data_IF_361032837876
#
_entry.id   IF_361032837876
#
_cell.length_a   1.000
_cell.length_b   1.000
_cell.length_c   1.000
_cell.angle_alpha   90.00
_cell.angle_beta   90.00
_cell.angle_gamma   90.00
#
_symmetry.space_group_name_H-M   'P 1'
#
loop_
_entity.id
_entity.type
_entity.pdbx_description
1 polymer ?
#
# COMPACT_ATOMS: atom_id res chain seq x y z
N UNK A 1 -16.36 9.69 12.56
CA UNK A 1 -16.22 10.22 10.90
C UNK A 1 -16.89 10.60 10.05
N UNK A 2 -16.85 12.27 10.13
CA UNK A 2 -17.55 12.95 8.95
C UNK A 2 -17.76 12.52 7.81
N UNK A 3 -18.91 11.18 7.76
CA UNK A 3 -19.10 11.27 6.41
C UNK A 3 -19.78 12.13 5.51
N UNK A 4 -18.59 12.58 4.21
CA UNK A 4 -19.37 13.16 3.06
C UNK A 4 -20.41 12.04 2.08
N UNK A 5 -21.76 12.43 2.94
CA UNK A 5 -22.71 11.51 2.05
C UNK A 5 -23.60 12.56 0.78
N UNK A 6 -23.47 13.71 0.96
CA UNK A 6 -24.76 14.17 0.28
C UNK A 6 -23.99 14.46 -1.20
N UNK A 7 -24.65 14.75 -2.59
CA UNK A 7 -24.38 14.86 -3.50
C UNK A 7 -23.43 16.24 -3.55
N UNK A 8 -24.23 17.51 -3.00
CA UNK A 8 -23.71 18.51 -3.11
C UNK A 8 -21.77 18.77 -2.34
N UNK A 9 -22.18 17.89 -1.04
CA UNK A 9 -20.42 17.75 -1.10
C UNK A 9 -19.45 17.04 -1.43
N UNK A 10 -19.73 15.71 -2.12
CA UNK A 10 -18.74 15.12 -3.03
C UNK A 10 -18.49 16.06 -4.06
N UNK A 11 -19.35 16.67 -4.94
CA UNK A 11 -19.67 17.52 -5.75
C UNK A 11 -18.32 18.98 -5.45
N UNK A 12 -18.41 19.42 -4.48
CA UNK A 12 -17.87 20.12 -4.23
C UNK A 12 -16.59 20.00 -3.63
N UNK A 13 -16.10 18.86 -2.99
CA UNK A 13 -14.90 18.04 -2.96
C UNK A 13 -14.25 17.81 -4.04
N UNK A 14 -14.76 17.11 -5.52
CA UNK A 14 -14.38 16.65 -6.60
C UNK A 14 -13.88 18.22 -7.53
N UNK A 15 -14.48 19.28 -6.72
CA UNK A 15 -13.96 20.99 -7.58
C UNK A 15 -12.71 21.48 -6.98
N UNK A 16 -12.84 20.87 -5.78
CA UNK A 16 -11.65 21.40 -4.88
C UNK A 16 -10.36 20.63 -5.37
N UNK A 17 -10.58 19.30 -5.41
CA UNK A 17 -9.37 18.50 -5.72
C UNK A 17 -9.03 18.19 -7.35
N UNK A 18 -9.91 18.84 -8.19
CA UNK A 18 -9.78 19.10 -9.83
C UNK A 18 -8.60 20.44 -9.89
N UNK A 19 -9.34 21.76 -8.64
CA UNK A 19 -8.57 22.71 -9.03
C UNK A 19 -7.34 22.57 -8.09
N UNK A 20 -6.71 21.73 -7.54
CA UNK A 20 -5.77 21.43 -6.45
C UNK A 20 -4.91 20.90 -7.49
N UNK A 21 -5.22 19.97 -8.26
CA UNK A 21 -4.43 19.25 -9.38
C UNK A 21 -4.11 19.52 -10.27
N UNK A 22 -5.16 20.65 -10.82
CA UNK A 22 -4.54 21.63 -12.00
C UNK A 22 -3.41 22.71 -11.36
N UNK A 23 -3.68 23.12 -10.11
CA UNK A 23 -2.60 24.34 -9.65
C UNK A 23 -1.18 23.69 -9.33
N UNK A 24 -1.15 22.44 -8.42
CA UNK A 24 -0.10 21.93 -8.10
C UNK A 24 0.44 20.68 -8.19
N UNK A 25 -0.32 19.84 -9.08
CA UNK A 25 -0.23 18.37 -9.44
C UNK A 25 -0.65 18.18 -8.58
N UNK A 26 -0.98 17.91 -7.25
CA UNK A 26 -1.16 16.56 -6.32
C UNK A 26 -2.69 17.48 -5.63
N UNK A 27 -2.89 16.52 -4.97
CA UNK A 27 -4.13 16.24 -4.23
C UNK A 27 -4.43 17.75 -3.28
N UNK A 28 -5.69 18.07 -2.57
CA UNK A 28 -5.68 18.87 -1.53
C UNK A 28 -5.11 18.17 -0.24
N UNK A 29 -4.03 18.75 0.54
CA UNK A 29 -3.57 18.70 1.97
C UNK A 29 -4.70 19.75 3.21
N UNK A 30 -5.35 19.18 3.42
CA UNK A 30 -6.41 20.05 4.48
C UNK A 30 -5.75 19.51 6.06
N UNK A 31 -5.13 20.67 6.77
CA UNK A 31 -4.77 20.87 8.24
C UNK A 31 -3.77 21.84 8.74
N UNK A 32 -3.33 22.07 9.62
CA UNK A 32 -2.47 23.12 10.14
C UNK A 32 -1.21 22.98 9.36
N UNK A 33 0.04 24.03 9.02
CA UNK A 33 1.12 23.76 8.78
C UNK A 33 2.12 22.86 9.56
N UNK A 34 2.27 22.59 10.70
CA UNK A 34 2.89 22.03 11.54
C UNK A 34 1.92 20.16 11.71
N UNK A 35 1.22 20.14 10.75
CA UNK A 35 0.69 18.79 10.78
C UNK A 35 1.64 17.69 10.32
N UNK A 36 2.09 16.45 10.98
CA UNK A 36 2.19 15.16 10.13
C UNK A 36 0.96 14.88 9.21
N UNK A 37 1.41 14.59 7.66
CA UNK A 37 0.73 13.81 6.88
C UNK A 37 0.69 12.53 6.91
N UNK A 38 -0.18 11.53 7.17
CA UNK A 38 0.63 10.04 7.26
C UNK A 38 -0.57 9.47 5.97
N UNK A 39 -0.25 8.70 5.50
CA UNK A 39 -0.84 8.19 4.20
C UNK A 39 -0.72 6.41 4.67
N UNK A 40 -1.75 6.01 4.86
CA UNK A 40 -1.41 4.14 5.22
C UNK A 40 -2.10 3.97 4.30
N UNK A 41 -1.93 3.07 3.37
CA UNK A 41 -2.52 1.64 2.62
C UNK A 41 -2.26 0.30 3.09
N UNK A 42 -3.37 -0.15 3.52
CA UNK A 42 -3.55 -1.69 3.63
C UNK A 42 -3.73 -2.78 2.33
N UNK A 43 -2.23 -2.81 2.30
CA UNK A 43 -2.31 -3.90 1.03
C UNK A 43 -2.38 -5.57 1.67
N UNK A 44 -2.58 -5.50 2.91
CA UNK A 44 -2.69 -7.28 3.48
C UNK A 44 -3.95 -7.51 3.19
N UNK A 45 -4.73 -6.34 2.57
CA UNK A 45 -5.71 -6.87 2.19
C UNK A 45 -6.17 -8.04 0.46
N UNK A 46 -5.30 -7.33 -0.28
CA UNK A 46 -4.80 -7.83 -1.36
C UNK A 46 -4.24 -9.36 -0.97
N UNK A 47 -4.18 -10.08 -0.03
CA UNK A 47 -3.55 -11.25 0.16
C UNK A 47 -2.89 -12.08 -0.46
N UNK A 48 -1.89 -10.79 -0.81
CA UNK A 48 -0.16 -11.49 -1.61
C UNK A 48 0.31 -12.77 -1.46
N UNK A 49 0.90 -12.44 0.29
CA UNK A 49 1.31 -13.75 1.00
C UNK A 49 0.55 -15.15 0.52
N UNK A 50 -0.46 -15.29 0.02
CA UNK A 50 -1.75 -16.36 0.18
C UNK A 50 -1.82 -16.44 -1.36
N UNK A 51 -1.20 -15.95 -2.33
CA UNK A 51 -0.99 -16.27 -3.63
C UNK A 51 -0.51 -17.84 -3.90
N UNK A 52 -1.24 -18.94 -4.64
CA UNK A 52 -0.47 -20.24 -5.29
C UNK A 52 0.32 -20.21 -5.92
N UNK A 53 1.39 -20.40 -6.12
CA UNK A 53 2.15 -20.26 -7.30
C UNK A 53 2.34 -22.22 -7.36
N UNK A 54 1.67 -22.82 -6.47
CA UNK A 54 2.22 -24.16 -7.01
C UNK A 54 2.47 -25.17 -7.74
N UNK A 55 0.47 -24.26 -9.06
CA UNK A 55 1.18 -25.00 -10.32
C UNK A 55 2.20 -25.15 -10.85
N UNK A 56 2.64 -23.86 -10.96
CA UNK A 56 3.99 -23.43 -11.30
C UNK A 56 5.82 -23.73 -11.17
N UNK A 57 5.67 -24.94 -10.40
CA UNK A 57 6.41 -25.38 -9.79
C UNK A 57 7.19 -26.97 -10.53
N UNK A 58 8.12 -26.63 -11.73
CA UNK A 58 8.37 -27.56 -12.29
C UNK A 58 10.06 -28.27 -11.53
N UNK A 59 10.53 -27.50 -10.28
CA UNK A 59 11.35 -28.21 -9.44
C UNK A 59 11.69 -28.04 -8.23
N UNK A 60 11.49 -28.38 -7.26
CA UNK A 60 11.46 -28.14 -6.13
C UNK A 60 13.19 -27.98 -5.55
N UNK A 61 13.30 -26.84 -5.22
CA UNK A 61 14.54 -26.01 -4.73
C UNK A 61 15.14 -26.54 -3.64
N UNK A 62 14.07 -25.93 -2.37
CA UNK A 62 15.13 -26.52 -1.05
C UNK A 62 14.15 -28.03 -0.29
N UNK A 63 14.46 -29.01 0.62
CA UNK A 63 13.72 -30.08 0.86
C UNK A 63 12.81 -29.60 1.09
N UNK A 64 11.64 -30.62 1.63
CA UNK A 64 10.64 -30.25 2.57
C UNK A 64 10.78 -30.48 4.10
N UNK A 65 10.62 -29.37 4.77
CA UNK A 65 10.68 -29.19 6.21
C UNK A 65 12.08 -27.93 6.53
N UNK A 66 12.86 -28.04 5.30
CA UNK A 66 13.88 -26.72 5.10
C UNK A 66 13.09 -25.41 4.74
N UNK A 67 11.58 -25.08 4.76
CA UNK A 67 11.40 -23.74 4.50
C UNK A 67 10.49 -23.34 5.60
N UNK A 68 9.91 -22.12 5.62
CA UNK A 68 9.19 -21.77 6.47
C UNK A 68 7.88 -21.22 5.87
N UNK A 69 7.97 -20.99 4.67
CA UNK A 69 7.16 -20.79 3.49
C UNK A 69 6.37 -21.93 3.16
N UNK A 70 5.38 -22.25 2.61
CA UNK A 70 4.52 -23.22 2.24
C UNK A 70 4.81 -23.34 0.34
N UNK A 71 5.57 -24.71 0.01
CA UNK A 71 5.91 -24.64 -1.63
C UNK A 71 4.70 -23.63 -2.19
N UNK A 72 5.12 -23.05 -3.24
CA UNK A 72 4.53 -22.47 -4.03
C UNK A 72 3.85 -21.08 -3.23
N UNK A 73 3.85 -20.68 -1.66
CA UNK A 73 3.76 -19.23 -1.16
C UNK A 73 5.14 -18.58 -1.39
N UNK A 74 4.34 -17.09 -1.96
CA UNK A 74 5.66 -15.90 -1.29
C UNK A 74 6.18 -16.22 -0.42
N UNK A 75 7.47 -16.10 -0.38
CA UNK A 75 8.44 -16.16 0.83
C UNK A 75 8.67 -14.82 1.43
N UNK A 76 8.61 -13.38 0.12
CA UNK A 76 8.96 -12.35 0.42
C UNK A 76 8.05 -11.72 -0.61
N UNK A 77 7.29 -10.42 0.16
CA UNK A 77 6.57 -9.93 -0.84
C UNK A 77 7.13 -8.16 -0.80
N UNK A 78 7.62 -7.41 -1.54
CA UNK A 78 8.32 -5.98 -1.67
C UNK A 78 7.77 -5.39 -2.47
N UNK A 79 7.45 -4.40 -2.06
CA UNK A 79 6.83 -3.11 -2.84
C UNK A 79 7.87 -2.85 -4.61
N UNK A 80 7.85 -2.81 -4.90
CA UNK A 80 8.82 -2.44 -6.35
C UNK A 80 8.53 -0.75 -6.24
N UNK A 81 10.40 -0.45 -6.37
CA UNK A 81 10.05 1.03 -6.26
C UNK A 81 10.04 1.55 -8.02
N UNK A 82 8.76 2.22 -8.50
CA UNK A 82 8.50 3.40 -9.25
C UNK A 82 9.52 4.57 -8.90
N UNK A 83 9.92 5.38 -9.14
CA UNK A 83 10.74 6.68 -8.97
C UNK A 83 9.54 7.54 -9.42
N UNK A 84 8.77 7.29 -7.66
CA UNK A 84 7.35 8.26 -7.49
C UNK A 84 7.51 9.76 -7.53
N UNK A 85 7.77 10.20 -8.56
CA UNK A 85 7.97 11.94 -8.41
C UNK A 85 6.54 12.55 -7.61
N UNK A 86 6.02 12.14 -6.54
CA UNK A 86 4.83 12.63 -5.92
C UNK A 86 5.73 12.92 -4.33
N UNK A 87 5.87 13.90 -4.24
CA UNK A 87 6.28 14.51 -2.76
C UNK A 87 5.26 14.18 -2.26
N UNK A 88 4.46 12.96 -2.13
CA UNK A 88 4.06 12.69 -1.05
C UNK A 88 4.40 12.10 -0.09
N UNK A 89 4.52 13.34 1.57
CA UNK A 89 5.09 13.13 2.83
C UNK A 89 4.47 11.90 3.03
N UNK A 90 4.99 10.55 3.59
CA UNK A 90 4.84 9.72 4.39
C UNK A 90 4.13 8.84 4.04
N UNK A 91 3.94 7.83 2.74
CA UNK A 91 3.20 7.11 2.66
C UNK A 91 3.69 5.73 3.05
N UNK A 92 2.50 4.68 4.16
CA UNK A 92 3.17 3.56 4.21
C UNK A 92 2.22 2.51 3.61
N UNK A 93 3.23 1.25 3.39
CA UNK A 93 2.67 0.33 2.70
C UNK A 93 2.33 -1.03 3.80
N UNK A 94 1.30 -1.30 4.13
CA UNK A 94 0.83 -2.71 5.21
C UNK A 94 1.03 -3.78 4.00
N UNK A 95 2.24 -4.53 3.81
CA UNK A 95 1.92 -5.89 2.91
C UNK A 95 1.37 -6.93 3.17
N UNK A 96 1.31 -7.17 4.58
CA UNK A 96 0.75 -8.41 5.14
C UNK A 96 1.59 -9.11 5.95
N UNK A 97 1.25 -10.13 6.49
CA UNK A 97 1.72 -11.26 7.35
C UNK A 97 2.50 -12.12 6.40
N UNK A 98 3.68 -12.93 6.76
CA UNK A 98 3.94 -13.88 6.28
C UNK A 98 4.27 -15.21 7.00
N UNK A 99 5.17 -16.34 6.22
CA UNK A 99 4.02 -17.86 6.92
C UNK A 99 4.86 -18.07 8.46
N UNK A 100 5.55 -17.02 8.88
CA UNK A 100 6.49 -16.99 10.07
C UNK A 100 5.01 -16.05 11.64
N UNK A 101 4.71 -15.47 10.38
CA UNK A 101 3.66 -14.51 11.35
C UNK A 101 4.06 -13.11 11.18
N UNK A 102 5.54 -12.87 10.63
CA UNK A 102 6.02 -11.68 10.77
C UNK A 102 5.61 -10.57 10.43
N UNK A 103 4.71 -9.04 10.46
CA UNK A 103 4.19 -8.21 9.79
C UNK A 103 5.49 -7.35 8.57
N UNK A 104 5.13 -7.47 7.43
CA UNK A 104 5.61 -6.75 6.40
C UNK A 104 5.17 -5.43 5.91
N UNK A 105 6.04 -4.12 6.45
CA UNK A 105 5.27 -3.08 5.99
C UNK A 105 6.80 -1.91 5.41
N UNK A 106 6.12 -1.09 4.69
CA UNK A 106 7.28 -0.27 4.06
C UNK A 106 7.01 0.91 4.16
N UNK A 107 7.86 1.88 4.49
CA UNK A 107 7.75 3.26 4.93
C UNK A 107 8.54 4.43 4.66
N UNK A 108 8.31 5.45 3.62
CA UNK A 108 9.15 6.24 3.48
C UNK A 108 9.06 7.79 4.21
N UNK A 109 9.74 7.94 4.90
CA UNK A 109 10.12 9.15 5.51
C UNK A 109 10.71 10.02 4.45
N UNK A 110 10.33 11.45 4.66
CA UNK A 110 11.19 12.37 3.70
C UNK A 110 11.50 13.37 5.06
#
# INVERSE_FOLDING_TARGET
>A
MVTQRTREQIEAFAAVEGRSFQQTGQPPIVGSPNMLNFVCSNWHQSRYFDVDFSPAIVKHGLPEGKRVSLVGKPALVVRGLPEIQMPVASITYIMGKDAKGDWWMVWQLQ
#
